data_IF_811813616084
#
_entry.id   IF_811813616084
#
_cell.length_a   1.000
_cell.length_b   1.000
_cell.length_c   1.000
_cell.angle_alpha   90.00
_cell.angle_beta   90.00
_cell.angle_gamma   90.00
#
_symmetry.space_group_name_H-M   'P 1'
#
loop_
_entity.id
_entity.type
_entity.pdbx_description
1 polymer ?
#
# COMPACT_ATOMS: atom_id res chain seq x y z
N UNK A 1 -4.61 -24.59 -3.83
CA UNK A 1 -4.24 -23.33 -3.42
C UNK A 1 -2.96 -22.55 -4.04
N UNK A 2 -2.09 -22.87 -3.97
CA UNK A 2 -1.07 -22.35 -4.51
C UNK A 2 -0.81 -21.80 -5.65
N UNK A 3 -1.13 -22.37 -6.42
CA UNK A 3 -1.08 -21.75 -7.62
C UNK A 3 -2.07 -20.36 -8.03
N UNK A 4 -2.96 -20.53 -7.84
CA UNK A 4 -3.71 -19.12 -7.65
C UNK A 4 -3.39 -17.92 -6.85
N UNK A 5 -2.69 -18.11 -5.59
CA UNK A 5 -2.29 -17.40 -4.79
C UNK A 5 -0.81 -16.75 -5.56
N UNK A 6 0.00 -18.02 -5.65
CA UNK A 6 1.01 -17.31 -6.85
C UNK A 6 0.94 -16.58 -8.09
N UNK A 7 0.05 -16.78 -8.38
CA UNK A 7 -0.88 -16.17 -9.22
C UNK A 7 -0.99 -14.57 -9.24
N UNK A 8 -1.84 -14.14 -7.99
CA UNK A 8 -1.94 -12.70 -7.70
C UNK A 8 -0.67 -12.03 -7.51
N UNK A 9 0.14 -12.16 -7.10
CA UNK A 9 1.17 -11.63 -7.28
C UNK A 9 1.60 -10.79 -8.80
N UNK A 10 1.08 -10.93 -9.43
CA UNK A 10 0.99 -9.94 -10.50
C UNK A 10 -0.19 -8.82 -10.15
N UNK A 11 -0.69 -8.69 -9.06
CA UNK A 11 -1.29 -7.34 -8.24
C UNK A 11 -0.43 -6.84 -8.54
N UNK A 12 0.24 -7.06 -7.58
CA UNK A 12 1.64 -6.10 -7.42
C UNK A 12 2.69 -5.67 -8.15
N UNK A 13 3.38 -6.80 -8.99
CA UNK A 13 3.93 -6.81 -9.96
C UNK A 13 4.35 -6.23 -11.29
N UNK A 14 2.47 -6.25 -11.79
CA UNK A 14 1.93 -6.16 -12.68
C UNK A 14 2.59 -7.50 -13.52
N UNK A 15 3.18 -8.52 -13.17
CA UNK A 15 2.47 -9.81 -13.66
C UNK A 15 3.20 -11.43 -12.64
N UNK A 16 3.07 -12.00 -13.31
CA UNK A 16 3.20 -13.45 -12.40
C UNK A 16 3.62 -14.41 -13.23
N UNK A 17 5.02 -15.48 -13.39
CA UNK A 17 5.64 -16.65 -13.79
C UNK A 17 5.33 -17.26 -12.86
N UNK A 18 4.83 -18.90 -13.51
CA UNK A 18 5.35 -20.31 -13.12
C UNK A 18 5.83 -21.02 -13.52
N UNK A 19 6.24 -21.99 -13.42
CA UNK A 19 6.76 -23.02 -14.22
C UNK A 19 5.55 -24.38 -13.64
N UNK A 20 4.99 -25.09 -14.35
CA UNK A 20 4.00 -26.10 -14.13
C UNK A 20 5.05 -27.47 -14.12
N UNK A 21 4.74 -27.98 -12.68
CA UNK A 21 5.92 -29.64 -12.49
C UNK A 21 4.55 -30.57 -12.92
N UNK A 22 4.99 -31.09 -14.05
CA UNK A 22 3.75 -32.33 -14.18
C UNK A 22 4.35 -33.66 -13.83
N UNK A 23 3.40 -34.31 -13.98
CA UNK A 23 4.24 -35.89 -13.19
C UNK A 23 2.74 -36.60 -13.69
N UNK A 24 3.50 -38.08 -14.68
CA UNK A 24 2.59 -39.11 -15.17
C UNK A 24 2.52 -39.83 -14.35
N UNK A 25 1.44 -40.84 -14.59
CA UNK A 25 0.84 -41.51 -13.54
C UNK A 25 -0.21 -42.44 -14.22
N UNK A 26 0.05 -44.01 -14.41
CA UNK A 26 -0.30 -44.43 -15.34
C UNK A 26 -0.84 -44.17 -16.94
N UNK A 27 0.14 -43.22 -17.32
CA UNK A 27 -0.60 -43.14 -18.55
C UNK A 27 -1.60 -41.43 -18.78
N UNK A 28 -1.38 -40.65 -17.41
CA UNK A 28 -2.47 -39.87 -16.94
C UNK A 28 -0.97 -38.61 -16.58
N UNK A 29 -0.91 -37.47 -17.07
CA UNK A 29 -0.74 -36.62 -16.73
C UNK A 29 -1.48 -35.64 -15.94
N UNK A 30 -0.77 -35.27 -15.26
CA UNK A 30 -1.26 -34.19 -13.72
C UNK A 30 -0.52 -33.51 -13.37
N UNK A 31 -0.76 -32.35 -12.87
CA UNK A 31 0.24 -31.03 -12.18
C UNK A 31 0.32 -31.40 -10.51
N UNK A 32 1.66 -31.94 -10.82
CA UNK A 32 2.17 -32.29 -9.21
C UNK A 32 2.33 -30.63 -8.10
N UNK A 33 2.57 -29.67 -8.98
CA UNK A 33 2.36 -27.83 -8.45
C UNK A 33 3.22 -27.16 -9.23
N UNK A 34 3.63 -26.04 -8.95
CA UNK A 34 4.01 -25.11 -9.77
C UNK A 34 5.54 -24.44 -8.77
N UNK A 35 6.58 -23.80 -9.52
CA UNK A 35 7.24 -22.78 -8.99
C UNK A 35 7.08 -21.68 -9.30
N UNK A 36 6.93 -20.95 -8.54
CA UNK A 36 6.83 -19.29 -8.86
C UNK A 36 8.26 -18.65 -8.76
N UNK A 37 8.85 -17.90 -9.71
CA UNK A 37 9.93 -16.94 -9.91
C UNK A 37 9.58 -16.12 -9.61
N UNK A 38 10.68 -15.24 -8.93
CA UNK A 38 10.71 -13.51 -8.79
C UNK A 38 10.19 -12.79 -10.58
N UNK A 39 9.66 -12.22 -10.35
CA UNK A 39 9.07 -11.18 -11.33
C UNK A 39 9.81 -9.92 -11.86
N UNK A 40 10.96 -9.62 -10.68
CA UNK A 40 11.98 -8.68 -10.95
C UNK A 40 12.96 -9.49 -11.75
N UNK A 41 12.88 -10.70 -11.79
CA UNK A 41 14.28 -11.61 -12.43
C UNK A 41 13.96 -11.70 -13.99
N UNK A 42 12.37 -12.39 -14.17
CA UNK A 42 11.91 -13.09 -14.97
C UNK A 42 11.88 -12.01 -16.56
N UNK A 43 12.47 -12.58 -17.98
CA UNK A 43 12.30 -12.37 -18.89
C UNK A 43 11.30 -12.78 -20.22
N UNK A 44 9.82 -12.23 -20.30
CA UNK A 44 9.13 -12.46 -21.08
C UNK A 44 9.27 -12.77 -22.73
N UNK A 45 9.19 -13.85 -23.36
CA UNK A 45 9.62 -13.69 -24.79
C UNK A 45 8.05 -13.61 -25.46
N UNK A 46 8.19 -13.34 -26.68
CA UNK A 46 6.79 -12.37 -27.11
C UNK A 46 6.92 -12.84 -28.56
N UNK A 47 5.81 -13.04 -29.06
CA UNK A 47 5.64 -13.36 -30.06
C UNK A 47 5.47 -12.28 -30.92
N UNK A 48 5.67 -11.83 -32.28
CA UNK A 48 5.28 -10.30 -33.37
C UNK A 48 3.93 -9.49 -32.94
N UNK A 49 3.26 -10.59 -32.19
CA UNK A 49 1.91 -10.32 -32.01
C UNK A 49 1.88 -9.86 -30.05
N UNK A 50 3.10 -9.94 -29.30
CA UNK A 50 3.15 -9.65 -27.84
C UNK A 50 2.19 -10.94 -27.15
N UNK A 51 2.02 -12.34 -28.25
CA UNK A 51 1.74 -12.79 -27.18
C UNK A 51 2.70 -13.66 -26.67
N UNK A 52 3.10 -14.52 -25.03
CA UNK A 52 3.67 -15.08 -24.18
C UNK A 52 4.12 -16.20 -24.82
N UNK A 53 4.76 -16.49 -25.40
CA UNK A 53 5.15 -18.30 -26.04
C UNK A 53 6.72 -18.48 -24.82
N UNK A 54 7.30 -18.14 -23.84
CA UNK A 54 8.19 -18.31 -23.15
C UNK A 54 8.58 -17.16 -22.61
N UNK A 55 9.14 -17.83 -21.04
CA UNK A 55 10.13 -17.02 -20.09
C UNK A 55 11.45 -17.09 -19.80
N UNK A 56 12.43 -16.23 -19.72
CA UNK A 56 13.59 -16.74 -18.95
C UNK A 56 13.85 -15.86 -17.94
N UNK A 57 14.59 -17.20 -17.01
CA UNK A 57 15.05 -16.97 -15.31
C UNK A 57 16.46 -16.62 -15.74
N UNK A 58 17.03 -15.87 -14.58
CA UNK A 58 18.56 -15.86 -14.45
C UNK A 58 19.30 -17.42 -14.59
N UNK A 59 20.50 -17.16 -15.20
CA UNK A 59 21.33 -17.90 -15.78
C UNK A 59 20.89 -18.17 -17.84
N UNK A 60 20.16 -17.80 -18.14
CA UNK A 60 19.87 -18.30 -19.52
C UNK A 60 18.75 -19.06 -19.05
N UNK A 61 17.96 -20.06 -18.67
CA UNK A 61 16.81 -20.98 -18.58
C UNK A 61 16.13 -20.10 -19.35
N UNK A 62 15.31 -21.20 -20.16
CA UNK A 62 14.04 -20.83 -20.76
C UNK A 62 13.08 -21.95 -20.31
N UNK A 63 12.16 -21.32 -19.96
CA UNK A 63 10.96 -22.23 -19.36
C UNK A 63 9.97 -22.08 -20.93
N UNK A 64 8.96 -22.85 -21.68
CA UNK A 64 8.51 -23.15 -22.88
C UNK A 64 7.38 -22.79 -22.26
N UNK A 65 6.20 -21.89 -23.11
CA UNK A 65 4.68 -22.40 -22.81
C UNK A 65 4.69 -23.20 -22.49
N UNK A 66 4.39 -24.29 -22.74
CA UNK A 66 4.02 -25.48 -22.23
C UNK A 66 4.27 -25.98 -20.65
N UNK A 67 5.14 -25.43 -20.37
CA UNK A 67 5.73 -25.40 -18.50
C UNK A 67 5.41 -24.02 -18.20
N UNK A 68 4.62 -23.21 -18.56
CA UNK A 68 4.46 -21.91 -18.16
C UNK A 68 3.33 -21.55 -17.86
N UNK A 69 2.97 -21.16 -16.86
CA UNK A 69 1.71 -20.14 -16.50
C UNK A 69 2.08 -18.91 -16.03
N UNK A 70 1.57 -18.06 -17.11
CA UNK A 70 1.72 -16.58 -17.17
C UNK A 70 0.90 -15.84 -17.14
N UNK A 71 0.67 -15.45 -15.54
CA UNK A 71 -0.56 -14.73 -15.21
C UNK A 71 -0.19 -12.84 -15.35
N UNK A 72 -1.07 -12.08 -16.68
CA UNK A 72 -0.94 -10.84 -16.47
C UNK A 72 -2.12 -10.02 -15.73
N UNK A 73 -1.94 -8.56 -14.96
CA UNK A 73 -2.84 -8.20 -14.73
C UNK A 73 -3.00 -6.87 -15.25
N UNK A 74 -4.17 -6.27 -15.91
CA UNK A 74 -4.15 -5.44 -16.11
C UNK A 74 -3.15 -5.31 -17.97
N UNK A 75 -3.49 -6.70 -18.38
CA UNK A 75 -2.96 -6.52 -20.01
C UNK A 75 -3.12 -5.08 -20.43
N UNK A 76 -2.67 -4.06 -21.00
CA UNK A 76 -3.47 -2.93 -21.93
C UNK A 76 -2.15 -2.97 -22.68
N UNK A 77 -2.57 -2.62 -24.40
CA UNK A 77 -2.12 -2.27 -25.72
C UNK A 77 -0.72 -3.50 -25.73
N UNK A 78 -1.50 -4.77 -25.11
CA UNK A 78 -0.95 -6.15 -25.44
C UNK A 78 0.76 -5.87 -24.99
N UNK A 79 0.98 -5.36 -23.75
CA UNK A 79 1.89 -5.24 -22.67
C UNK A 79 1.74 -6.49 -21.97
N UNK A 80 3.17 -7.33 -22.37
CA UNK A 80 2.93 -8.76 -21.48
C UNK A 80 3.73 -8.41 -19.81
N UNK A 81 4.11 -7.66 -19.42
CA UNK A 81 4.06 -7.32 -18.03
C UNK A 81 3.15 -6.26 -17.46
N UNK A 82 2.21 -6.46 -18.04
CA UNK A 82 0.95 -5.63 -17.50
C UNK A 82 0.99 -4.05 -16.66
N UNK A 83 -0.11 -4.04 -15.04
CA UNK A 83 -0.15 -2.83 -14.81
C UNK A 83 -0.26 -3.08 -13.55
N UNK A 84 0.83 -3.00 -12.51
CA UNK A 84 0.59 -3.15 -10.92
C UNK A 84 -0.12 -1.99 -10.21
N UNK A 85 -1.31 -2.63 -9.55
CA UNK A 85 -2.10 -1.90 -9.05
C UNK A 85 -1.52 -0.60 -7.77
N UNK A 86 -0.63 -1.00 -7.53
CA UNK A 86 0.35 -0.10 -6.41
C UNK A 86 1.04 1.24 -7.34
N UNK A 87 1.03 0.95 -8.53
CA UNK A 87 1.81 2.12 -9.72
C UNK A 87 0.95 3.40 -9.41
N UNK A 88 -0.23 3.24 -8.96
CA UNK A 88 -1.39 4.78 -9.05
C UNK A 88 -0.79 5.29 -7.47
N UNK A 89 -0.35 4.89 -6.98
CA UNK A 89 -0.30 5.12 -5.11
C UNK A 89 0.89 5.31 -4.90
N UNK A 90 2.32 5.07 -5.94
CA UNK A 90 3.83 5.55 -5.55
C UNK A 90 3.68 7.04 -5.44
N UNK A 91 3.60 7.67 -6.33
CA UNK A 91 3.43 9.59 -5.79
C UNK A 91 3.31 9.74 -4.59
N UNK A 92 1.85 8.89 -3.94
CA UNK A 92 1.17 9.86 -2.94
C UNK A 92 2.02 9.13 -2.18
N UNK A 93 2.35 7.57 -1.77
CA UNK A 93 3.00 7.09 -1.01
C UNK A 93 4.40 7.93 -1.36
N UNK A 94 5.43 8.20 -1.43
CA UNK A 94 6.59 8.86 -1.96
C UNK A 94 6.40 10.69 -1.54
N UNK A 95 5.08 10.85 -1.80
CA UNK A 95 4.77 12.62 -0.81
C UNK A 95 4.35 12.46 0.70
N UNK A 96 3.56 11.46 1.18
CA UNK A 96 3.72 11.32 2.22
C UNK A 96 4.94 10.27 3.40
N UNK A 97 5.95 9.91 2.48
CA UNK A 97 7.26 9.91 3.08
C UNK A 97 7.95 10.74 3.37
N UNK A 98 7.94 12.26 2.85
CA UNK A 98 8.36 13.06 2.54
C UNK A 98 7.54 13.93 3.81
N UNK A 99 6.63 14.40 3.58
CA UNK A 99 5.83 14.74 4.52
C UNK A 99 5.65 14.43 6.09
N UNK A 100 6.07 12.96 5.90
CA UNK A 100 6.41 12.64 7.37
C UNK A 100 7.45 12.86 8.11
N UNK A 101 9.00 12.94 7.12
CA UNK A 101 9.83 13.66 7.50
C UNK A 101 9.89 15.28 7.95
N UNK A 102 8.95 15.53 7.46
CA UNK A 102 8.47 17.23 7.48
C UNK A 102 7.85 17.36 8.86
N UNK A 103 6.91 16.53 9.60
CA UNK A 103 6.08 16.49 10.16
C UNK A 103 6.81 16.36 11.54
N UNK A 104 7.94 15.29 11.47
CA UNK A 104 8.98 15.04 12.43
C UNK A 104 10.00 15.93 12.99
N UNK A 105 9.98 16.71 11.92
CA UNK A 105 11.18 18.00 11.98
C UNK A 105 10.46 19.04 12.49
N UNK A 106 9.13 18.98 12.21
CA UNK A 106 8.24 20.19 13.08
C UNK A 106 7.56 20.17 14.55
N UNK A 107 7.86 18.65 14.61
CA UNK A 107 7.85 18.44 15.99
C UNK A 107 8.94 18.30 16.45
N UNK A 108 9.90 17.67 16.34
CA UNK A 108 11.42 18.33 16.85
C UNK A 108 11.62 19.87 17.21
N UNK A 109 11.61 20.74 16.15
CA UNK A 109 11.25 22.12 16.43
C UNK A 109 10.10 22.41 17.47
N UNK A 110 9.34 22.00 17.74
CA UNK A 110 7.82 22.35 18.63
C UNK A 110 8.31 21.72 20.14
N UNK A 111 8.81 21.04 20.14
CA UNK A 111 9.31 19.94 21.69
C UNK A 111 10.95 21.14 22.08
N UNK A 112 10.99 21.78 21.00
CA UNK A 112 12.23 22.33 21.51
C UNK A 112 12.45 23.61 20.40
N UNK A 113 11.65 24.73 21.07
CA UNK A 113 11.74 25.84 20.14
C UNK A 113 12.57 26.56 20.56
N UNK A 114 12.80 27.36 19.28
CA UNK A 114 14.14 28.68 19.57
C UNK A 114 13.38 29.79 20.45
N UNK A 115 14.49 30.08 21.39
CA UNK A 115 14.61 30.69 22.34
C UNK A 115 15.10 32.06 21.70
N UNK A 116 13.88 33.27 21.99
CA UNK A 116 14.22 34.67 21.82
C UNK A 116 15.10 35.25 23.12
N UNK A 117 15.99 35.91 23.12
CA UNK A 117 16.38 36.35 24.51
C UNK A 117 16.40 37.76 24.17
N UNK A 118 15.61 39.38 24.52
CA UNK A 118 16.41 39.87 24.02
C UNK A 118 16.43 40.79 25.18
N UNK A 119 17.71 42.02 24.38
CA UNK A 119 19.10 42.45 25.67
C UNK A 119 18.60 44.03 24.87
N UNK A 120 18.86 45.17 25.90
CA UNK A 120 19.04 46.18 25.83
C UNK A 120 20.10 46.97 24.91
N UNK A 121 19.40 47.42 23.31
CA UNK A 121 20.52 48.10 22.65
C UNK A 121 21.30 49.42 23.21
N UNK A 122 22.66 49.33 22.71
CA UNK A 122 24.09 50.77 23.25
C UNK A 122 23.85 50.94 22.59
N UNK A 123 24.22 52.71 22.46
CA UNK A 123 25.13 53.48 21.08
C UNK A 123 26.71 53.18 21.37
N UNK A 124 27.30 52.26 22.33
CA UNK A 124 28.21 51.90 22.10
C UNK A 124 29.04 50.25 21.70
N UNK A 125 29.48 50.52 21.17
CA UNK A 125 29.56 49.24 20.39
C UNK A 125 30.32 47.91 21.42
N UNK A 126 30.97 48.47 22.08
CA UNK A 126 31.36 47.55 22.98
C UNK A 126 30.51 46.68 23.96
N UNK A 127 29.60 47.71 24.54
CA UNK A 127 28.53 47.37 25.26
C UNK A 127 27.67 46.41 24.67
N UNK A 128 26.76 46.85 23.30
CA UNK A 128 25.83 45.91 22.69
C UNK A 128 26.44 44.57 22.22
N UNK A 129 27.73 44.56 22.13
CA UNK A 129 28.75 43.16 21.70
C UNK A 129 28.62 42.37 23.08
N UNK A 130 28.78 42.99 24.38
CA UNK A 130 28.61 42.26 25.46
C UNK A 130 27.41 42.02 26.15
N UNK A 131 26.47 42.60 25.72
CA UNK A 131 25.18 41.82 26.04
C UNK A 131 24.61 41.46 25.12
N UNK A 132 25.04 41.17 23.77
CA UNK A 132 24.36 40.07 22.90
C UNK A 132 24.87 39.08 23.03
N UNK A 133 26.58 38.71 23.45
CA UNK A 133 27.37 37.62 24.06
C UNK A 133 26.73 37.11 25.27
N UNK A 134 26.54 37.98 26.52
CA UNK A 134 25.51 37.47 27.64
C UNK A 134 24.30 36.86 27.48
N UNK A 135 23.38 37.63 26.01
CA UNK A 135 22.02 37.22 26.21
C UNK A 135 22.35 35.62 25.15
N UNK A 136 23.32 35.33 24.23
CA UNK A 136 23.76 34.20 23.87
C UNK A 136 23.70 33.03 24.72
N UNK A 137 24.80 33.02 25.90
CA UNK A 137 24.81 32.17 27.04
C UNK A 137 23.92 32.08 27.64
N UNK A 138 23.08 32.77 28.03
CA UNK A 138 21.64 33.02 28.97
C UNK A 138 20.71 31.95 27.89
N UNK A 139 20.85 32.17 26.64
CA UNK A 139 20.27 31.09 25.52
C UNK A 139 20.31 29.91 25.46
N UNK A 140 22.24 29.47 25.49
CA UNK A 140 22.28 28.54 25.23
C UNK A 140 22.34 27.35 26.77
N UNK A 141 22.35 28.49 27.31
CA UNK A 141 22.26 27.67 29.23
C UNK A 141 20.93 26.83 29.22
N UNK A 142 19.53 28.09 29.23
CA UNK A 142 18.48 27.28 28.70
C UNK A 142 18.01 26.06 27.97
N UNK A 143 18.50 26.44 27.05
CA UNK A 143 18.61 24.46 25.83
C UNK A 143 19.26 23.48 26.59
N UNK A 144 20.18 23.66 27.28
CA UNK A 144 20.73 22.51 28.13
C UNK A 144 19.99 22.01 29.72
N UNK A 145 19.13 22.87 30.03
CA UNK A 145 18.96 22.86 31.35
C UNK A 145 17.16 23.66 31.42
N UNK A 146 16.15 22.95 31.90
CA UNK A 146 14.76 23.60 31.78
C UNK A 146 14.41 23.91 33.23
N UNK A 147 14.68 25.06 33.06
CA UNK A 147 15.21 26.04 34.70
C UNK A 147 15.00 27.71 34.42
N UNK A 148 13.78 28.51 34.54
CA UNK A 148 13.33 29.03 35.79
C UNK A 148 13.64 30.32 35.79
N UNK A 149 12.88 31.45 36.31
CA UNK A 149 12.75 32.63 36.94
C UNK A 149 13.31 33.62 36.38
N UNK A 150 13.38 35.31 36.80
CA UNK A 150 13.62 36.27 37.97
C UNK A 150 12.58 37.62 37.88
N UNK A 151 12.96 38.26 39.13
CA UNK A 151 12.37 39.61 38.74
C UNK A 151 12.69 41.08 37.54
N UNK A 152 11.96 41.39 37.11
CA UNK A 152 11.65 42.17 36.39
C UNK A 152 12.09 43.94 36.47
N UNK A 153 12.89 43.91 35.96
CA UNK A 153 13.25 46.34 35.84
C UNK A 153 12.41 46.31 34.63
N UNK A 154 11.47 47.42 35.03
CA UNK A 154 10.89 48.06 33.74
C UNK A 154 11.32 49.28 33.44
N UNK A 155 11.21 49.65 32.09
CA UNK A 155 11.91 50.89 31.68
C UNK A 155 10.59 52.03 31.97
N UNK A 156 11.10 53.52 31.87
CA UNK A 156 10.04 54.50 32.08
C UNK A 156 8.46 54.62 31.59
N UNK A 157 8.94 53.84 30.24
CA UNK A 157 7.32 52.99 29.44
C UNK A 157 6.90 51.98 30.28
N UNK A 158 7.19 51.26 31.33
CA UNK A 158 6.38 50.00 31.87
C UNK A 158 7.07 48.74 30.98
N UNK A 159 8.13 48.82 30.08
CA UNK A 159 8.19 47.37 29.44
C UNK A 159 9.24 46.80 29.89
N UNK A 160 9.55 45.77 29.73
CA UNK A 160 10.96 44.75 30.85
C UNK A 160 12.41 44.85 30.06
N UNK A 161 13.12 45.32 30.70
CA UNK A 161 15.09 45.76 30.05
C UNK A 161 14.88 44.32 29.64
N UNK A 162 14.57 43.16 29.60
CA UNK A 162 15.02 42.06 29.17
C UNK A 162 13.46 41.17 29.09
N UNK A 163 13.34 40.95 27.96
CA UNK A 163 12.00 39.74 27.99
C UNK A 163 12.75 38.24 26.82
N UNK A 164 11.69 37.39 27.66
CA UNK A 164 12.34 36.26 27.15
C UNK A 164 11.50 35.43 26.60
N UNK A 165 11.02 35.01 25.66
CA UNK A 165 10.12 34.14 24.82
C UNK A 165 9.98 33.10 23.94
N UNK A 166 9.58 32.43 23.91
CA UNK A 166 9.35 31.35 22.94
C UNK A 166 9.10 31.71 21.71
N UNK A 167 9.83 31.47 20.23
CA UNK A 167 8.52 31.69 19.23
C UNK A 167 7.98 30.77 18.83
N UNK A 168 6.80 30.76 19.66
CA UNK A 168 5.20 29.67 19.25
C UNK A 168 4.69 30.22 18.20
N UNK A 169 4.79 29.38 16.94
CA UNK A 169 3.92 29.37 16.18
C UNK A 169 2.16 28.50 16.80
N UNK A 170 1.07 29.14 15.78
CA UNK A 170 -0.11 28.57 16.27
C UNK A 170 -0.18 26.95 15.78
N UNK A 171 -1.41 26.59 15.78
CA UNK A 171 -1.10 24.82 16.38
C UNK A 171 -1.20 24.78 14.71
N UNK A 172 -0.29 24.75 14.20
CA UNK A 172 -0.02 23.74 12.86
C UNK A 172 -0.29 22.37 12.73
N UNK A 173 0.05 22.03 13.79
CA UNK A 173 0.01 19.99 14.01
C UNK A 173 -1.13 19.44 13.55
N UNK A 174 -1.96 19.68 13.85
CA UNK A 174 -3.42 19.27 13.10
C UNK A 174 -3.13 19.28 11.30
N UNK A 175 -2.57 20.73 10.56
CA UNK A 175 -2.43 20.71 9.48
C UNK A 175 -2.07 19.48 8.56
N UNK A 176 -0.74 18.86 9.50
CA UNK A 176 0.41 17.77 8.95
C UNK A 176 -0.52 16.39 8.98
N UNK A 177 -1.24 16.35 10.25
CA UNK A 177 -1.68 15.52 10.52
C UNK A 177 -2.99 15.11 9.45
N UNK A 178 -3.48 16.06 9.33
CA UNK A 178 -5.01 15.92 8.36
C UNK A 178 -4.13 15.74 7.12
N UNK A 179 -3.69 16.25 6.54
CA UNK A 179 -2.96 15.64 5.24
C UNK A 179 -1.84 14.67 4.79
N UNK A 180 -1.40 14.20 6.27
CA UNK A 180 -1.07 12.59 6.28
C UNK A 180 -2.22 11.77 6.12
N UNK A 181 -3.39 11.84 6.72
CA UNK A 181 -5.05 11.63 7.09
C UNK A 181 -5.64 11.50 5.35
N UNK A 182 -5.51 12.63 4.58
CA UNK A 182 -5.36 12.40 3.42
C UNK A 182 -4.66 11.76 2.40
N UNK A 183 -3.27 11.86 2.24
CA UNK A 183 -2.67 10.84 1.75
C UNK A 183 -2.73 9.45 1.83
N UNK A 184 -3.19 8.80 2.98
CA UNK A 184 -3.74 7.47 3.57
C UNK A 184 -4.80 7.14 2.26
N UNK A 185 -5.65 7.86 2.31
CA UNK A 185 -6.95 8.02 1.40
C UNK A 185 -6.77 7.69 0.24
N UNK A 186 -5.55 8.82 -0.44
CA UNK A 186 -5.65 8.77 -1.47
C UNK A 186 -4.47 8.20 -1.93
N UNK A 187 -3.60 6.66 -0.87
CA UNK A 187 -3.35 5.33 -1.10
C UNK A 187 -4.21 4.47 -1.28
N UNK A 188 -5.56 4.49 -0.77
CA UNK A 188 -6.71 3.51 -0.88
C UNK A 188 -6.96 3.60 -1.81
N UNK A 189 -7.21 4.80 -2.07
CA UNK A 189 -8.49 4.88 -3.38
C UNK A 189 -7.23 4.45 -4.47
N UNK A 190 -6.22 4.98 -4.98
CA UNK A 190 -5.46 3.88 -5.64
C UNK A 190 -5.14 2.65 -6.18
N UNK A 191 -5.39 2.11 -4.83
CA UNK A 191 -5.34 0.76 -4.97
C UNK A 191 -6.94 0.25 -5.43
N UNK A 192 -7.66 0.98 -5.14
CA UNK A 192 -9.62 1.00 -5.82
C UNK A 192 -10.27 0.68 -4.63
N UNK A 193 -9.20 0.36 -3.12
CA UNK A 193 -9.94 0.25 -1.59
C UNK A 193 -11.37 1.38 -1.77
N UNK A 194 -11.85 1.29 -0.37
CA UNK A 194 -12.66 2.05 -0.75
C UNK A 194 -12.13 3.72 0.84
N UNK A 195 -12.19 4.62 0.71
CA UNK A 195 -11.53 5.67 1.45
C UNK A 195 -12.67 5.59 3.32
N UNK A 196 -13.54 5.69 3.13
CA UNK A 196 -14.42 5.68 4.53
C UNK A 196 -14.35 4.41 5.41
N UNK A 197 -13.51 3.49 5.10
CA UNK A 197 -12.73 2.47 5.56
C UNK A 197 -11.87 3.14 6.95
N UNK A 198 -10.65 3.89 6.79
CA UNK A 198 -10.35 4.74 8.09
C UNK A 198 -11.05 5.47 8.63
N UNK A 199 -12.28 6.13 8.36
CA UNK A 199 -12.35 7.51 9.09
C UNK A 199 -14.02 7.59 10.16
N UNK A 200 -13.51 7.13 10.72
CA UNK A 200 -14.50 7.06 12.17
C UNK A 200 -15.47 8.06 12.22
N UNK A 201 -15.08 9.46 11.89
CA UNK A 201 -16.10 10.33 12.05
C UNK A 201 -17.86 10.56 11.31
N UNK A 202 -18.46 9.84 11.77
CA UNK A 202 -19.92 11.06 11.34
C UNK A 202 -20.52 11.42 10.86
N UNK A 203 -21.13 10.45 9.79
CA UNK A 203 -22.53 10.57 9.42
C UNK A 203 -23.49 9.54 9.06
N UNK A 204 -24.89 9.41 9.54
CA UNK A 204 -25.28 8.38 9.31
C UNK A 204 -25.77 8.06 7.70
N UNK A 205 -25.72 9.53 6.99
CA UNK A 205 -25.34 8.73 5.54
C UNK A 205 -24.31 7.94 5.13
N UNK A 206 -23.44 7.49 5.17
CA UNK A 206 -21.88 7.50 5.28
C UNK A 206 -21.65 5.89 4.93
N UNK A 207 -22.60 4.74 5.63
CA UNK A 207 -22.98 3.40 5.53
C UNK A 207 -23.07 3.17 4.32
N UNK A 208 -24.32 4.02 3.95
CA UNK A 208 -24.73 3.80 2.32
C UNK A 208 -24.13 3.84 1.14
N UNK A 209 -23.28 4.62 1.23
CA UNK A 209 -22.06 5.47 0.42
C UNK A 209 -21.22 3.83 0.68
N UNK A 210 -20.55 3.78 1.43
CA UNK A 210 -19.27 3.09 1.76
C UNK A 210 -19.74 1.36 1.14
N UNK A 211 -21.01 1.17 1.14
CA UNK A 211 -21.51 -0.20 0.71
C UNK A 211 -21.42 0.03 -0.86
N UNK A 212 -22.00 0.85 -1.24
CA UNK A 212 -21.68 1.40 -2.79
C UNK A 212 -20.65 1.60 -3.30
N UNK A 213 -19.33 1.72 -2.62
CA UNK A 213 -18.21 1.57 -2.93
C UNK A 213 -17.58 0.14 -2.95
N UNK A 214 -17.96 -0.34 -1.92
CA UNK A 214 -17.90 -1.87 -2.01
C UNK A 214 -18.14 -2.56 -2.81
N UNK A 215 -19.14 -2.40 -3.32
CA UNK A 215 -19.82 -3.01 -4.26
C UNK A 215 -18.93 -3.16 -5.67
N UNK A 216 -18.74 -1.62 -6.38
CA UNK A 216 -17.93 -1.46 -6.83
C UNK A 216 -16.60 -2.66 -6.95
N UNK A 217 -15.30 -2.35 -5.69
CA UNK A 217 -14.68 -3.00 -5.35
C UNK A 217 -14.78 -4.29 -5.76
N UNK A 218 -16.02 -5.26 -4.94
CA UNK A 218 -15.98 -6.29 -5.54
C UNK A 218 -16.23 -7.05 -6.87
N UNK A 219 -17.32 -5.90 -7.59
CA UNK A 219 -17.08 -6.49 -9.05
C UNK A 219 -15.79 -6.15 -9.58
N UNK A 220 -14.82 -5.12 -9.15
CA UNK A 220 -13.55 -4.98 -9.74
C UNK A 220 -12.97 -6.49 -9.58
N UNK A 221 -12.65 -7.08 -8.17
CA UNK A 221 -12.30 -8.40 -8.00
C UNK A 221 -13.02 -9.83 -8.42
N UNK A 222 -14.55 -9.53 -9.51
CA UNK A 222 -14.84 -10.47 -9.74
C UNK A 222 -14.34 -10.57 -11.48
N UNK A 223 -14.35 -9.16 -11.97
CA UNK A 223 -13.24 -8.71 -13.82
C UNK A 223 -12.07 -9.89 -12.81
N UNK A 224 -10.85 -9.53 -12.07
CA UNK A 224 -9.82 -9.87 -12.03
C UNK A 224 -9.90 -11.98 -12.20
N UNK A 225 -10.70 -12.34 -10.91
CA UNK A 225 -11.33 -13.62 -11.28
C UNK A 225 -11.64 -13.90 -12.25
N UNK A 226 -12.01 -13.16 -13.29
CA UNK A 226 -12.47 -13.47 -14.82
C UNK A 226 -11.37 -13.82 -15.60
N UNK A 227 -10.82 -12.68 -15.46
CA UNK A 227 -9.41 -12.91 -16.10
C UNK A 227 -8.22 -14.32 -15.82
N UNK A 228 -8.41 -14.25 -14.45
CA UNK A 228 -7.40 -15.48 -13.34
C UNK A 228 -8.25 -16.91 -14.09
N UNK A 229 -9.59 -17.22 -14.43
CA UNK A 229 -10.15 -17.73 -14.62
C UNK A 229 -10.02 -18.43 -16.63
N UNK A 230 -9.94 -17.60 -17.24
CA UNK A 230 -9.85 -17.58 -18.19
C UNK A 230 -7.94 -17.88 -19.20
N UNK A 231 -7.36 -17.40 -17.94
CA UNK A 231 -5.60 -17.69 -18.10
C UNK A 231 -5.58 -19.53 -17.57
N UNK A 232 -6.38 -19.42 -16.16
CA UNK A 232 -6.15 -20.83 -15.41
C UNK A 232 -6.55 -21.81 -16.77
N UNK A 233 -7.60 -21.44 -17.52
CA UNK A 233 -8.37 -22.31 -18.41
C UNK A 233 -7.37 -22.94 -19.73
N UNK A 234 -6.93 -21.40 -20.03
CA UNK A 234 -6.18 -21.28 -21.42
C UNK A 234 -5.04 -22.36 -21.10
N UNK A 235 -3.83 -21.95 -20.02
CA UNK A 235 -2.53 -22.53 -20.21
C UNK A 235 -2.75 -23.95 -19.75
N UNK A 236 -3.78 -23.98 -18.13
CA UNK A 236 -3.50 -25.23 -17.47
C UNK A 236 -4.63 -25.84 -18.13
N UNK A 237 -5.98 -26.18 -18.19
CA UNK A 237 -7.22 -27.00 -17.98
C UNK A 237 -6.59 -27.39 -20.09
N UNK A 238 -6.57 -26.37 -20.80
CA UNK A 238 -5.66 -27.10 -21.93
C UNK A 238 -5.40 -27.98 -22.14
N UNK A 239 -3.92 -27.92 -21.36
CA UNK A 239 -2.57 -29.01 -21.36
C UNK A 239 -3.02 -30.03 -20.80
N UNK A 240 -3.37 -29.78 -19.69
CA UNK A 240 -4.31 -31.70 -19.13
C UNK A 240 -5.38 -31.91 -20.11
N UNK A 241 -5.70 -31.26 -20.74
CA UNK A 241 -6.81 -31.99 -21.44
C UNK A 241 -6.27 -32.32 -22.76
N UNK A 242 -5.04 -31.78 -23.42
CA UNK A 242 -4.76 -32.45 -24.18
C UNK A 242 -3.76 -33.15 -24.64
N UNK A 243 -2.66 -33.43 -23.11
CA UNK A 243 -1.97 -34.44 -23.21
C UNK A 243 -2.42 -35.67 -22.54
N UNK A 244 -3.81 -35.56 -22.11
CA UNK A 244 -4.75 -37.30 -21.45
C UNK A 244 -5.57 -37.47 -22.66
N UNK A 245 -6.16 -36.27 -23.27
CA UNK A 245 -6.91 -37.05 -24.50
C UNK A 245 -6.91 -36.45 -25.78
N UNK A 246 -6.00 -35.64 -25.80
CA UNK A 246 -5.58 -35.21 -27.06
C UNK A 246 -6.96 -34.09 -27.45
N UNK A 247 -6.04 -33.19 -29.12
CA UNK A 247 -6.72 -31.82 -29.53
C UNK A 247 -8.46 -31.63 -29.80
N UNK A 248 -8.58 -32.78 -29.83
CA UNK A 248 -10.14 -33.21 -30.43
C UNK A 248 -11.34 -32.46 -29.53
N UNK A 249 -11.07 -33.24 -28.04
CA UNK A 249 -11.71 -32.88 -26.90
C UNK A 249 -11.43 -31.27 -26.55
N UNK A 250 -12.89 -31.09 -26.78
CA UNK A 250 -13.22 -29.26 -25.93
C UNK A 250 -13.90 -29.39 -25.63
N UNK A 251 -14.49 -27.90 -24.90
CA UNK A 251 -15.48 -27.41 -23.71
C UNK A 251 -15.33 -27.68 -22.12
N UNK A 252 -14.29 -28.50 -22.08
CA UNK A 252 -14.03 -28.56 -20.65
C UNK A 252 -13.09 -27.71 -20.37
N UNK A 253 -13.59 -26.91 -19.52
CA UNK A 253 -13.57 -25.69 -18.31
C UNK A 253 -13.40 -26.03 -17.15
N UNK A 254 -12.57 -24.97 -16.17
CA UNK A 254 -12.62 -24.54 -14.90
C UNK A 254 -13.45 -23.42 -14.47
N UNK A 255 -14.23 -23.13 -14.12
CA UNK A 255 -15.45 -22.36 -13.38
C UNK A 255 -15.01 -21.59 -12.29
N UNK A 256 -14.51 -20.53 -11.80
CA UNK A 256 -14.39 -20.18 -10.48
C UNK A 256 -16.14 -20.19 -10.04
N UNK A 257 -16.28 -20.23 -8.61
CA UNK A 257 -17.57 -19.94 -7.95
C UNK A 257 -17.80 -18.12 -7.58
N UNK A 258 -18.45 -17.86 -8.24
CA UNK A 258 -18.52 -16.39 -7.91
C UNK A 258 -19.64 -16.43 -6.84
N UNK A 259 -18.88 -14.80 -6.18
CA UNK A 259 -19.91 -14.81 -5.18
C UNK A 259 -21.58 -14.46 -4.74
N UNK A 260 -22.32 -15.40 -4.40
CA UNK A 260 -23.76 -14.58 -4.22
C UNK A 260 -23.93 -13.72 -4.29
N UNK A 261 -25.40 -13.13 -3.77
CA UNK A 261 -26.03 -12.32 -3.37
C UNK A 261 -25.64 -11.94 -2.03
N UNK A 262 -25.45 -13.28 -1.27
CA UNK A 262 -25.45 -13.83 0.42
C UNK A 262 -23.93 -13.48 0.49
N UNK A 263 -23.28 -14.04 0.15
CA UNK A 263 -21.55 -14.39 -0.10
C UNK A 263 -21.12 -12.56 -0.09
N UNK A 264 -21.33 -11.76 -0.98
CA UNK A 264 -20.94 -10.50 -1.07
C UNK A 264 -21.52 -9.64 -0.05
N UNK A 265 -22.91 -10.18 0.91
CA UNK A 265 -23.39 -9.35 2.06
C UNK A 265 -22.53 -9.65 3.33
N UNK A 266 -22.18 -10.99 3.29
CA UNK A 266 -21.20 -11.23 4.12
C UNK A 266 -19.68 -11.12 4.02
N UNK A 267 -19.21 -10.73 3.18
CA UNK A 267 -17.94 -10.59 2.71
C UNK A 267 -17.77 -8.85 2.85
N UNK A 268 -19.17 -8.45 2.92
CA UNK A 268 -18.81 -6.73 2.85
C UNK A 268 -18.91 -6.74 4.54
N UNK A 269 -19.76 -7.44 5.49
CA UNK A 269 -19.86 -7.33 6.56
C UNK A 269 -18.66 -7.58 7.59
N UNK A 270 -18.09 -8.73 6.74
CA UNK A 270 -16.39 -8.74 7.28
C UNK A 270 -15.47 -7.91 7.30
N UNK A 271 -15.44 -7.37 6.35
CA UNK A 271 -14.61 -6.43 5.36
C UNK A 271 -15.02 -5.37 6.61
N UNK A 272 -16.83 -4.30 6.60
CA UNK A 272 -16.44 -3.55 7.69
C UNK A 272 -16.35 -3.69 8.94
N UNK A 273 -16.05 -5.13 9.48
CA UNK A 273 -15.48 -5.06 10.41
C UNK A 273 -14.16 -5.34 11.12
N UNK A 274 -13.50 -6.05 9.81
CA UNK A 274 -11.64 -5.85 9.81
C UNK A 274 -11.22 -4.64 10.16
N UNK A 275 -11.87 -3.18 8.98
CA UNK A 275 -12.12 -2.07 9.24
C UNK A 275 -12.23 -1.56 10.41
N UNK A 276 -12.89 -1.67 10.74
CA UNK A 276 -13.36 -0.94 12.31
C UNK A 276 -12.51 -1.52 13.51
N UNK A 277 -11.90 -2.67 13.40
CA UNK A 277 -11.27 -3.40 14.20
C UNK A 277 -9.55 -3.16 14.36
N UNK A 278 -9.71 -2.01 13.17
CA UNK A 278 -8.26 -2.24 12.58
C UNK A 278 -7.04 -3.15 12.34
N UNK A 279 -7.98 -4.67 12.45
CA UNK A 279 -7.17 -5.88 12.33
C UNK A 279 -7.07 -6.32 10.36
N UNK A 280 -6.42 -6.34 9.62
CA UNK A 280 -5.96 -6.72 8.41
C UNK A 280 -5.99 -7.93 8.36
N UNK A 281 -6.21 -9.01 9.46
CA UNK A 281 -5.96 -10.11 9.04
C UNK A 281 -7.23 -11.30 9.19
N UNK A 282 -7.59 -11.35 7.69
CA UNK A 282 -8.81 -12.06 7.37
C UNK A 282 -8.29 -13.67 8.03
N UNK A 283 -9.85 -13.79 8.73
CA UNK A 283 -9.71 -15.48 8.90
C UNK A 283 -10.48 -15.92 7.85
N UNK A 284 -9.22 -16.31 7.14
CA UNK A 284 -9.20 -17.03 5.75
C UNK A 284 -10.18 -18.42 5.60
N UNK A 285 -9.59 -19.38 7.22
CA UNK A 285 -10.06 -20.61 7.00
C UNK A 285 -11.76 -20.81 7.61
N UNK A 286 -12.08 -19.16 8.38
CA UNK A 286 -13.41 -19.30 8.95
C UNK A 286 -14.08 -18.92 7.55
N UNK A 287 -13.81 -18.02 7.12
CA UNK A 287 -14.45 -17.27 5.35
C UNK A 287 -14.71 -18.80 5.13
N UNK A 288 -13.86 -19.21 4.97
CA UNK A 288 -13.65 -20.70 3.35
C UNK A 288 -14.92 -21.55 4.21
N UNK A 289 -15.23 -22.08 5.12
CA UNK A 289 -16.19 -22.83 6.01
C UNK A 289 -17.71 -22.06 5.96
N UNK A 290 -17.29 -20.74 6.46
CA UNK A 290 -18.95 -20.03 6.34
C UNK A 290 -19.18 -20.02 4.47
N UNK A 291 -18.48 -19.51 3.68
CA UNK A 291 -18.82 -19.71 2.08
C UNK A 291 -19.05 -21.04 1.46
N UNK A 292 -18.77 -22.32 2.61
CA UNK A 292 -19.25 -23.28 1.98
C UNK A 292 -17.96 -24.24 1.21
N UNK A 293 -16.79 -23.31 1.52
CA UNK A 293 -15.74 -24.09 0.34
C UNK A 293 -15.19 -25.09 1.27
N UNK A 294 -14.15 -26.31 0.38
CA UNK A 294 -13.62 -27.22 1.79
C UNK A 294 -12.36 -26.70 1.97
N UNK A 295 -12.31 -26.68 3.25
CA UNK A 295 -11.39 -26.37 4.30
C UNK A 295 -10.01 -27.40 4.20
N UNK A 296 -8.60 -26.69 3.70
CA UNK A 296 -7.57 -27.53 3.77
C UNK A 296 -7.58 -28.57 5.17
N UNK A 297 -7.67 -29.79 4.89
CA UNK A 297 -6.50 -31.03 6.13
C UNK A 297 -5.29 -30.49 6.09
#
# INVERSE_FOLDING_TARGET
TKIVERALYAIEFGFSAQEIVWVEDDGIYTIAGTLDVDPATVRLNTDDFGEVFSYTIPGGIEVPAEKALVFTYQKEFGNPYGRSRLLPAYEVWRTKELIWLFTNRYFERKGNPPTIVKYPSSHLQAEADRNADDALEIGRALLENAVVALPSTRDEHGREIWDLGYLTDDARAGMFLDYLRYLDRMILRAMFIPDRVMTQDEAVGSYALARAHLDLFLLSEDGLLSDLEEEINRQIVARVVEYNYGKQISGVRLRISRLSQVDRELMRDVFMEMVKSGDARVPSETLARELGFPSEN
#
